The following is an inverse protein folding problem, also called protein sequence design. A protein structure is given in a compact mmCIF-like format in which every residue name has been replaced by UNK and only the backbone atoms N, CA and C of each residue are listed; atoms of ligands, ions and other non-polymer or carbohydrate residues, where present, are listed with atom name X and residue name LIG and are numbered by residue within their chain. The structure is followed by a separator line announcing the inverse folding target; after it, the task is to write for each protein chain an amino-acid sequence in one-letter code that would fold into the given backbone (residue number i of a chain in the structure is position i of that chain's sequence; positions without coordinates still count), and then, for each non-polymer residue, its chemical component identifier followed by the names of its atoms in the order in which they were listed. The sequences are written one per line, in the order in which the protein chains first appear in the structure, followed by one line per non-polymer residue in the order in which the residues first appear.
data_IF_540832909807
#
_entry.id   IF_540832909807
#
_cell.length_a   1.000
_cell.length_b   1.000
_cell.length_c   1.000
_cell.angle_alpha   90.00
_cell.angle_beta   90.00
_cell.angle_gamma   90.00
#
_symmetry.space_group_name_H-M   'P 1'
#
loop_
_entity.id
_entity.type
_entity.pdbx_description
1 polymer ?
#
# COMPACT_ATOMS: atom_id res chain seq x y z
N UNK A 1 42.59 -3.10 23.54
CA UNK A 1 42.15 -4.34 22.95
C UNK A 1 41.13 -4.29 21.68
N UNK A 2 41.35 -5.17 20.49
CA UNK A 2 40.73 -4.98 19.58
C UNK A 2 39.29 -5.84 19.59
N UNK A 3 38.15 -5.61 19.42
CA UNK A 3 37.05 -5.92 20.01
C UNK A 3 36.63 -7.35 18.80
N UNK A 4 36.66 -8.20 19.88
CA UNK A 4 36.55 -9.91 19.22
C UNK A 4 35.80 -9.65 18.33
N UNK A 5 35.44 -9.40 17.08
CA UNK A 5 34.20 -9.76 16.75
C UNK A 5 33.42 -11.29 16.43
N UNK A 6 32.31 -11.57 16.67
CA UNK A 6 32.19 -13.11 16.60
C UNK A 6 31.84 -13.37 15.40
N UNK A 7 32.82 -14.64 15.04
CA UNK A 7 32.15 -15.54 13.65
C UNK A 7 31.03 -16.42 13.55
N UNK A 8 30.22 -15.86 12.23
CA UNK A 8 29.20 -16.73 12.79
C UNK A 8 28.47 -17.28 11.22
N UNK A 9 27.98 -18.74 11.12
CA UNK A 9 27.85 -18.90 9.88
C UNK A 9 26.83 -18.12 9.02
N UNK A 10 26.83 -18.06 7.95
CA UNK A 10 25.85 -17.24 6.93
C UNK A 10 24.30 -18.02 7.58
N UNK A 11 23.95 -19.73 7.61
CA UNK A 11 23.04 -19.74 7.69
C UNK A 11 22.13 -19.70 9.19
N UNK A 12 23.02 -19.82 10.78
CA UNK A 12 22.72 -18.83 11.50
C UNK A 12 22.47 -17.68 11.65
N UNK A 13 22.87 -16.64 10.76
CA UNK A 13 22.96 -15.24 10.84
C UNK A 13 21.33 -15.48 9.79
N UNK A 14 21.35 -15.93 9.18
CA UNK A 14 20.15 -16.20 8.69
C UNK A 14 18.78 -16.66 9.26
N UNK A 15 18.88 -17.71 10.09
CA UNK A 15 17.73 -18.21 10.95
C UNK A 15 17.41 -17.06 12.14
N UNK A 16 18.76 -16.90 12.62
CA UNK A 16 18.53 -15.57 13.62
C UNK A 16 17.50 -14.32 13.02
N UNK A 17 18.15 -13.88 12.10
CA UNK A 17 17.14 -12.94 11.25
C UNK A 17 16.04 -13.02 10.79
N UNK A 18 15.16 -14.49 11.13
CA UNK A 18 14.12 -15.19 10.20
C UNK A 18 13.27 -14.89 12.13
N UNK A 19 13.88 -15.28 12.68
CA UNK A 19 13.57 -15.26 13.93
C UNK A 19 12.91 -14.05 14.61
N UNK A 20 14.39 -12.87 14.30
CA UNK A 20 14.08 -11.44 14.91
C UNK A 20 12.79 -10.56 14.08
N UNK A 21 12.39 -11.47 12.89
CA UNK A 21 11.73 -10.45 12.02
C UNK A 21 10.20 -11.05 12.61
N UNK A 22 10.20 -12.31 12.72
CA UNK A 22 8.73 -13.23 13.10
C UNK A 22 8.50 -12.51 14.66
N UNK A 23 9.40 -12.63 15.79
CA UNK A 23 9.33 -12.17 17.29
C UNK A 23 9.63 -10.67 17.00
N UNK A 24 10.04 -9.75 16.77
CA UNK A 24 10.16 -8.90 16.75
C UNK A 24 8.99 -8.06 15.71
N UNK A 25 8.71 -8.04 14.65
CA UNK A 25 8.82 -7.11 13.38
C UNK A 25 7.00 -7.90 13.08
N UNK A 26 6.63 -8.46 13.24
CA UNK A 26 5.37 -9.14 12.97
C UNK A 26 4.50 -9.59 14.17
N UNK A 27 4.90 -8.61 15.25
CA UNK A 27 3.96 -8.25 15.92
C UNK A 27 2.29 -8.05 15.94
N UNK A 28 2.12 -7.28 15.15
CA UNK A 28 0.69 -6.55 14.40
C UNK A 28 0.60 -8.19 13.45
N UNK A 29 0.76 -8.62 12.66
CA UNK A 29 0.64 -9.90 12.27
C UNK A 29 0.19 -11.21 13.50
N UNK A 30 0.70 -11.18 14.50
CA UNK A 30 0.33 -12.34 15.80
C UNK A 30 -0.71 -11.68 16.30
N UNK A 31 -1.34 -10.03 16.32
CA UNK A 31 -2.24 -9.75 17.37
C UNK A 31 -2.99 -9.81 16.14
N UNK A 32 -3.34 -9.86 14.87
CA UNK A 32 -4.47 -9.91 13.69
C UNK A 32 -4.83 -11.65 13.63
N UNK A 33 -4.00 -12.51 14.22
CA UNK A 33 -4.05 -13.25 13.88
C UNK A 33 -5.24 -13.88 15.15
N UNK A 34 -4.42 -14.05 16.32
CA UNK A 34 -5.61 -13.95 17.31
C UNK A 34 -6.62 -13.50 17.32
N UNK A 35 -6.88 -12.26 17.11
CA UNK A 35 -7.99 -12.08 16.87
C UNK A 35 -8.69 -12.69 15.83
N UNK A 36 -8.85 -13.07 14.90
CA UNK A 36 -9.05 -14.21 13.69
C UNK A 36 -9.34 -15.37 14.31
N UNK A 37 -8.48 -15.54 15.26
CA UNK A 37 -8.78 -17.65 15.97
C UNK A 37 -8.75 -17.43 17.43
N UNK A 38 -10.27 -16.63 18.09
CA UNK A 38 -10.14 -16.80 19.06
C UNK A 38 -10.58 -17.59 20.05
N UNK A 39 -9.41 -17.72 21.21
CA UNK A 39 -9.04 -19.24 22.06
C UNK A 39 -8.22 -18.88 23.14
N UNK A 40 -8.27 -19.72 23.99
CA UNK A 40 -7.53 -19.85 25.49
C UNK A 40 -6.00 -19.56 25.31
N UNK A 41 -5.44 -19.34 23.84
CA UNK A 41 -3.73 -19.06 23.88
C UNK A 41 -3.60 -19.48 22.05
N UNK A 42 -2.26 -19.66 21.60
CA UNK A 42 -1.42 -20.02 21.01
C UNK A 42 -2.40 -21.74 20.22
N UNK A 43 -3.05 -21.20 19.42
CA UNK A 43 -3.47 -23.10 18.15
C UNK A 43 -2.63 -23.44 18.04
N UNK A 44 -3.03 -24.66 17.14
CA UNK A 44 -2.02 -25.65 16.30
C UNK A 44 -2.24 -24.67 15.35
N UNK A 45 -3.38 -23.85 14.79
CA UNK A 45 -3.43 -23.19 13.22
C UNK A 45 -2.72 -22.02 13.58
N UNK A 46 -2.29 -21.47 14.41
CA UNK A 46 -1.63 -20.06 14.74
C UNK A 46 -0.04 -20.23 14.23
N UNK A 47 0.50 -21.59 14.74
CA UNK A 47 2.06 -22.19 14.75
C UNK A 47 1.82 -22.43 13.16
N UNK A 48 0.78 -23.22 12.55
CA UNK A 48 1.50 -23.42 11.54
C UNK A 48 1.31 -21.82 10.62
N UNK A 49 0.65 -21.13 10.81
CA UNK A 49 0.90 -19.55 10.04
C UNK A 49 2.04 -19.39 10.77
N UNK A 50 2.48 -19.09 11.79
CA UNK A 50 3.89 -18.41 12.13
C UNK A 50 5.43 -19.35 11.43
N UNK A 51 4.79 -20.55 11.72
CA UNK A 51 5.99 -21.58 10.52
C UNK A 51 5.86 -20.91 8.94
N UNK A 52 4.50 -21.07 8.54
CA UNK A 52 4.57 -20.28 6.88
C UNK A 52 5.11 -19.36 6.93
N UNK A 53 5.09 -18.17 7.61
CA UNK A 53 5.66 -16.86 7.74
C UNK A 53 7.13 -17.08 7.81
N UNK A 54 7.76 -17.77 8.57
CA UNK A 54 9.23 -18.19 9.00
C UNK A 54 9.67 -19.30 7.87
N UNK A 55 9.05 -19.90 7.00
CA UNK A 55 9.73 -20.74 6.21
C UNK A 55 10.05 -20.08 5.04
N UNK A 56 8.21 -19.04 4.98
CA UNK A 56 8.89 -18.05 3.55
C UNK A 56 9.77 -16.92 3.73
N UNK A 57 10.27 -16.54 4.59
CA UNK A 57 11.20 -15.53 5.10
C UNK A 57 12.43 -16.21 5.32
N UNK A 58 12.82 -17.71 5.32
CA UNK A 58 13.74 -18.38 5.28
C UNK A 58 14.40 -18.42 3.78
N UNK A 59 13.05 -18.81 3.25
CA UNK A 59 13.53 -18.98 1.62
C UNK A 59 13.98 -17.83 1.04
N UNK A 60 13.74 -16.53 1.39
CA UNK A 60 13.44 -15.38 0.62
C UNK A 60 14.71 -14.97 0.72
N UNK A 61 15.44 -15.15 2.61
CA UNK A 61 16.88 -14.41 3.18
C UNK A 61 17.76 -15.54 2.69
N UNK A 62 17.26 -16.98 2.55
CA UNK A 62 17.90 -17.68 2.20
C UNK A 62 18.74 -17.52 0.36
N UNK A 63 17.70 -16.97 -0.64
CA UNK A 63 18.21 -16.26 -1.62
C UNK A 63 18.51 -15.13 -2.19
N UNK A 64 18.69 -14.27 -1.01
CA UNK A 64 19.64 -13.10 -1.11
C UNK A 64 20.82 -12.94 0.03
N UNK A 65 21.52 -14.20 0.49
CA UNK A 65 22.47 -14.23 1.19
C UNK A 65 23.89 -14.36 0.63
N UNK A 66 23.64 -13.69 -0.06
CA UNK A 66 25.17 -13.66 -1.34
C UNK A 66 26.45 -12.96 -0.49
N UNK A 67 27.19 -13.19 -0.56
CA UNK A 67 28.47 -12.93 0.00
C UNK A 67 28.86 -10.97 -0.08
N UNK A 68 28.29 -10.34 -1.10
CA UNK A 68 28.51 -9.02 -0.74
C UNK A 68 27.18 -8.49 -1.01
N UNK A 69 26.10 -9.46 -0.63
CA UNK A 69 24.22 -9.08 -0.81
C UNK A 69 23.77 -9.37 0.96
N UNK A 70 24.05 -10.06 1.16
CA UNK A 70 23.78 -10.72 2.24
C UNK A 70 23.72 -9.15 3.48
N UNK A 71 24.80 -8.20 3.63
CA UNK A 71 24.38 -7.70 4.75
C UNK A 71 23.65 -6.44 4.56
N UNK A 72 23.82 -6.22 2.79
CA UNK A 72 23.43 -4.71 2.61
C UNK A 72 21.70 -5.37 2.47
N UNK A 73 21.46 -6.15 1.95
CA UNK A 73 19.50 -6.95 1.56
C UNK A 73 19.18 -6.69 3.21
N UNK A 74 19.59 -7.76 3.91
CA UNK A 74 19.17 -7.52 4.89
C UNK A 74 18.80 -6.61 5.89
N UNK A 75 19.74 -5.68 6.02
CA UNK A 75 19.94 -4.25 7.13
C UNK A 75 18.63 -3.08 5.99
N UNK A 76 18.88 -3.54 4.94
CA UNK A 76 17.40 -3.12 3.90
C UNK A 76 16.12 -3.55 4.37
N UNK A 77 15.66 -4.91 4.44
CA UNK A 77 14.70 -5.73 4.95
C UNK A 77 14.45 -4.94 6.76
N UNK A 78 15.58 -5.32 7.05
CA UNK A 78 14.83 -4.90 8.77
C UNK A 78 14.70 -3.27 8.81
N UNK A 79 15.57 -2.70 8.16
CA UNK A 79 14.86 -0.80 8.27
C UNK A 79 13.49 -1.04 7.72
N UNK A 80 13.21 -1.72 6.64
CA UNK A 80 12.27 -1.64 5.73
C UNK A 80 10.95 -1.99 6.87
N UNK A 81 10.82 -3.57 7.71
CA UNK A 81 10.19 -3.96 8.27
C UNK A 81 9.47 -3.52 9.27
N UNK A 82 10.77 -2.68 10.28
CA UNK A 82 10.78 -1.96 11.42
C UNK A 82 9.96 -0.68 11.58
N UNK A 83 9.81 -0.15 9.92
CA UNK A 83 9.14 0.97 9.62
C UNK A 83 7.77 0.59 9.55
N UNK A 84 7.54 -0.70 8.83
CA UNK A 84 5.93 -1.18 8.02
C UNK A 84 6.01 -1.64 9.68
N UNK A 85 6.47 -2.31 11.09
CA UNK A 85 6.00 -2.89 12.05
C UNK A 85 5.42 -1.28 12.58
N UNK A 86 6.00 -0.70 12.58
CA UNK A 86 5.79 0.54 13.57
C UNK A 86 3.90 1.25 12.99
N UNK A 87 3.86 1.44 11.60
CA UNK A 87 2.82 1.96 11.27
C UNK A 87 1.56 1.22 11.43
N UNK A 88 2.08 -0.03 11.31
CA UNK A 88 0.87 -1.30 11.69
C UNK A 88 0.37 -1.44 12.91
N UNK A 89 1.35 -1.00 14.00
CA UNK A 89 1.06 -1.53 15.47
C UNK A 89 0.72 -0.26 15.78
N UNK A 90 0.78 0.98 15.73
CA UNK A 90 0.30 2.19 16.37
C UNK A 90 -0.12 2.60 15.84
N UNK A 91 -0.83 2.71 14.39
CA UNK A 91 -1.73 3.19 13.66
C UNK A 91 -2.88 2.27 13.41
N UNK A 92 -2.62 0.99 12.92
CA UNK A 92 -3.49 -0.14 12.34
C UNK A 92 -2.89 0.34 10.55
N UNK A 93 -2.14 0.84 10.42
CA UNK A 93 -1.64 0.39 8.88
C UNK A 93 -2.15 -1.04 8.29
N UNK A 94 -3.05 -0.75 6.92
CA UNK A 94 -2.66 -1.92 5.88
C UNK A 94 -1.50 -1.34 5.04
N UNK A 95 -0.62 -2.32 4.74
CA UNK A 95 0.03 -1.90 3.85
C UNK A 95 -0.28 -2.98 2.16
N UNK A 96 -1.16 -2.21 1.30
CA UNK A 96 -1.61 -2.44 0.55
C UNK A 96 -0.77 -1.95 -0.50
N UNK A 97 -1.35 -1.99 -1.85
CA UNK A 97 -0.71 -1.40 -3.25
C UNK A 97 -1.39 0.23 -3.07
N UNK A 98 -2.47 1.09 -2.05
CA UNK A 98 -2.73 1.67 -2.22
C UNK A 98 -1.85 2.63 -0.98
N UNK A 99 -1.57 2.29 -0.06
CA UNK A 99 -0.37 2.34 1.15
C UNK A 99 0.74 2.95 0.06
N UNK A 100 1.33 2.15 -0.79
CA UNK A 100 2.65 2.27 -1.35
C UNK A 100 2.08 3.60 -2.65
N UNK A 101 1.39 3.37 -3.23
CA UNK A 101 1.29 4.35 -4.04
C UNK A 101 1.03 5.82 -3.46
N UNK A 102 0.34 6.05 -1.89
CA UNK A 102 0.61 7.04 -0.97
C UNK A 102 2.26 7.54 -0.72
N UNK A 103 2.66 6.51 -0.44
CA UNK A 103 4.33 6.51 -0.39
C UNK A 103 4.85 7.49 -1.31
N UNK A 104 4.08 6.93 -3.30
CA UNK A 104 5.21 7.51 -3.95
C UNK A 104 4.55 9.26 -4.58
N UNK A 105 3.22 9.01 -3.83
CA UNK A 105 2.44 10.26 -4.45
C UNK A 105 2.67 11.48 -3.10
N UNK A 106 2.92 11.43 -2.04
CA UNK A 106 2.87 12.20 -1.02
C UNK A 106 4.43 13.49 -0.97
N UNK A 107 3.73 14.52 -0.68
CA UNK A 107 5.09 15.15 -0.56
C UNK A 107 5.97 15.40 0.92
N UNK A 108 7.28 16.10 0.44
CA UNK A 108 8.01 15.75 2.04
C UNK A 108 7.43 16.47 2.98
N UNK A 109 6.82 17.70 2.95
CA UNK A 109 5.75 18.04 4.23
C UNK A 109 4.58 17.10 4.39
N UNK A 110 3.90 16.33 3.95
CA UNK A 110 3.45 15.55 4.34
C UNK A 110 3.65 14.10 5.05
N UNK A 111 4.78 13.54 4.41
CA UNK A 111 5.81 12.21 5.31
C UNK A 111 6.45 12.98 6.22
N UNK A 112 6.61 14.56 7.07
CA UNK A 112 7.52 14.95 7.97
C UNK A 112 6.59 14.94 9.08
N UNK A 113 5.08 15.09 8.90
CA UNK A 113 4.21 15.26 9.92
C UNK A 113 3.93 13.84 10.86
N UNK A 114 4.79 12.81 10.02
CA UNK A 114 4.55 11.12 10.85
C UNK A 114 5.96 10.85 11.31
N UNK A 115 6.63 12.03 11.13
CA UNK A 115 8.23 12.16 12.35
C UNK A 115 7.94 12.53 13.35
N UNK A 116 8.03 11.56 14.57
CA UNK A 116 7.80 11.77 15.72
C UNK A 116 8.55 11.42 16.29
N UNK A 117 9.11 11.40 17.68
CA UNK A 117 9.91 11.00 18.81
C UNK A 117 9.95 9.20 19.23
N UNK A 118 8.80 8.97 19.11
CA UNK A 118 8.19 7.68 19.24
C UNK A 118 8.53 6.95 17.98
N UNK A 119 8.47 7.65 16.76
CA UNK A 119 8.69 6.63 15.19
C UNK A 119 10.73 6.72 15.55
N UNK A 120 11.16 7.66 15.62
CA UNK A 120 12.98 7.86 15.84
C UNK A 120 13.25 6.81 17.06
N UNK A 121 12.53 6.35 18.23
CA UNK A 121 12.80 5.37 18.89
C UNK A 121 13.17 4.01 18.38
N UNK A 122 11.90 4.01 18.08
CA UNK A 122 11.01 2.93 17.78
C UNK A 122 12.47 2.18 16.20
N UNK A 123 12.73 3.15 15.61
CA UNK A 123 13.12 2.68 14.45
C UNK A 123 14.64 2.72 15.16
N UNK A 124 15.51 3.29 15.95
CA UNK A 124 16.59 2.98 16.81
C UNK A 124 17.27 1.20 17.15
N UNK A 125 15.99 1.00 18.12
CA UNK A 125 15.31 -0.01 18.97
C UNK A 125 15.64 -1.34 18.25
N UNK A 126 14.77 -1.14 17.11
CA UNK A 126 14.13 -2.43 16.09
C UNK A 126 14.62 -2.10 14.90
N UNK A 127 15.01 -1.45 14.58
CA UNK A 127 15.71 -1.00 12.88
C UNK A 127 17.43 -1.13 13.23
N UNK A 128 17.79 0.09 13.76
CA UNK A 128 19.26 -0.16 13.53
C UNK A 128 20.00 -0.66 14.37
N UNK A 129 19.76 -0.50 15.65
CA UNK A 129 20.58 -1.18 16.64
C UNK A 129 20.22 -2.81 16.15
N UNK A 130 19.66 -3.78 15.46
CA UNK A 130 20.02 -4.94 14.67
C UNK A 130 20.76 -4.57 13.56
N UNK A 131 20.70 -3.54 13.05
CA UNK A 131 21.18 -3.54 11.49
C UNK A 131 22.94 -3.47 12.25
N UNK A 132 23.30 -2.43 13.28
CA UNK A 132 24.54 -1.79 13.74
C UNK A 132 24.96 -3.64 14.00
N UNK A 133 24.46 -4.54 15.04
CA UNK A 133 24.62 -5.87 15.26
C UNK A 133 25.10 -6.83 13.82
N UNK A 134 24.70 -6.77 13.03
CA UNK A 134 24.35 -7.31 12.14
C UNK A 134 26.01 -6.85 11.31
N UNK A 135 25.97 -5.70 10.94
CA UNK A 135 27.34 -5.09 10.17
C UNK A 135 28.23 -5.60 11.28
N UNK A 136 28.47 -5.42 13.08
CA UNK A 136 29.07 -6.04 13.33
C UNK A 136 29.84 -7.18 13.51
N UNK A 137 28.74 -8.38 13.31
CA UNK A 137 29.39 -9.89 12.81
C UNK A 137 29.90 -9.76 11.81
N UNK A 138 30.93 -11.06 12.07
CA UNK A 138 31.95 -11.28 10.94
C UNK A 138 31.08 -12.46 10.30
N UNK A 139 30.83 -12.90 9.21
CA UNK A 139 29.81 -13.50 8.50
C UNK A 139 30.93 -14.63 7.41
N UNK A 140 30.75 -16.15 7.97
CA UNK A 140 31.51 -16.92 8.13
C UNK A 140 31.20 -17.60 6.48
N UNK A 141 31.84 -18.12 4.97
CA UNK A 141 30.67 -18.25 4.18
C UNK A 141 31.80 -19.72 3.78
N UNK A 142 30.49 -21.05 3.58
CA UNK A 142 31.33 -21.72 3.22
C UNK A 142 31.65 -21.79 2.21
N UNK A 143 32.59 -23.07 0.95
CA UNK A 143 32.52 -23.12 -0.34
C UNK A 143 31.15 -23.75 -1.42
N UNK A 144 30.81 -22.63 -2.36
CA UNK A 144 29.60 -22.30 -2.74
C UNK A 144 28.53 -23.68 -3.10
N UNK A 145 29.34 -24.51 -3.00
CA UNK A 145 28.51 -25.78 -3.22
C UNK A 145 27.69 -26.34 -2.69
N UNK A 146 28.65 -26.08 -1.11
CA UNK A 146 28.36 -26.85 0.07
C UNK A 146 27.26 -25.71 1.18
N UNK A 147 27.59 -24.51 0.80
CA UNK A 147 26.96 -23.34 0.85
C UNK A 147 25.27 -23.74 0.65
N UNK A 148 25.49 -23.84 -0.71
CA UNK A 148 23.79 -24.00 -1.36
C UNK A 148 23.45 -25.01 -1.02
N UNK A 149 24.21 -26.42 -0.66
CA UNK A 149 23.84 -27.65 -0.57
C UNK A 149 23.20 -27.26 0.79
N UNK A 150 23.68 -26.56 1.69
CA UNK A 150 23.35 -27.06 3.17
C UNK A 150 21.77 -25.74 3.13
N UNK A 151 21.98 -24.74 2.34
CA UNK A 151 20.77 -24.02 1.98
C UNK A 151 19.69 -24.33 1.98
N UNK A 152 19.60 -24.84 0.80
CA UNK A 152 18.19 -25.85 0.02
C UNK A 152 18.35 -26.89 0.91
N UNK A 153 18.81 -27.48 1.29
CA UNK A 153 19.06 -28.96 2.36
C UNK A 153 17.63 -27.87 3.61
N UNK A 154 18.22 -26.46 4.19
CA UNK A 154 17.68 -26.21 5.81
C UNK A 154 15.97 -25.97 5.30
N UNK A 155 16.08 -24.91 3.73
CA UNK A 155 14.91 -24.87 3.68
C UNK A 155 13.82 -26.00 3.48
N UNK A 156 14.39 -26.83 2.73
CA UNK A 156 13.94 -28.27 2.18
C UNK A 156 13.07 -29.04 3.34
N UNK A 157 13.77 -28.99 4.59
CA UNK A 157 13.76 -29.51 5.78
C UNK A 157 12.42 -28.35 6.14
N UNK A 158 12.52 -27.34 6.28
CA UNK A 158 11.26 -25.80 6.58
C UNK A 158 10.08 -26.61 5.87
N UNK A 159 10.06 -26.32 4.58
CA UNK A 159 8.93 -26.71 3.52
C UNK A 159 8.24 -27.92 3.93
N UNK A 160 9.08 -29.38 4.08
CA UNK A 160 8.65 -30.50 4.98
C UNK A 160 7.47 -30.55 5.43
N UNK A 161 7.93 -30.00 7.02
CA UNK A 161 7.33 -29.64 8.47
C UNK A 161 6.32 -28.87 7.96
N UNK A 162 6.45 -27.72 7.24
CA UNK A 162 5.34 -26.55 6.59
C UNK A 162 4.15 -27.27 6.22
N UNK A 163 4.56 -27.89 4.84
CA UNK A 163 3.59 -28.81 3.94
C UNK A 163 2.85 -29.96 4.81
N UNK A 164 3.26 -30.79 5.90
CA UNK A 164 2.76 -31.35 6.92
C UNK A 164 1.85 -30.82 7.69
N UNK A 165 2.43 -29.84 8.52
CA UNK A 165 1.11 -28.71 8.92
C UNK A 165 -0.39 -28.54 8.60
N UNK A 166 0.13 -27.68 7.13
CA UNK A 166 -0.30 -27.36 6.55
C UNK A 166 -1.41 -28.85 6.03
N UNK A 167 -0.91 -29.89 5.77
CA UNK A 167 -1.79 -31.44 5.49
C UNK A 167 -2.56 -31.64 6.78
N UNK A 168 -1.80 -31.08 7.54
CA UNK A 168 -3.16 -31.96 8.67
C UNK A 168 -4.23 -30.90 9.06
N UNK A 169 -4.22 -29.51 8.03
CA UNK A 169 -5.22 -28.20 8.71
C UNK A 169 -5.55 -27.84 7.65
N UNK A 170 -5.89 -28.52 6.78
CA UNK A 170 -6.90 -27.88 5.17
C UNK A 170 -7.54 -27.07 5.45
N UNK A 171 -8.42 -28.00 5.82
CA UNK A 171 -9.87 -26.90 6.04
C UNK A 171 -10.41 -26.23 7.10
N UNK A 172 -9.44 -25.98 8.27
CA UNK A 172 -9.05 -24.98 8.69
C UNK A 172 -8.36 -23.78 8.21
N UNK A 173 -7.46 -24.05 7.91
CA UNK A 173 -6.47 -23.30 7.07
C UNK A 173 -7.20 -22.15 5.97
N UNK A 174 -7.86 -23.51 4.96
CA UNK A 174 -9.05 -22.56 3.91
C UNK A 174 -9.81 -21.36 4.29
N UNK A 175 -10.65 -21.76 5.24
CA UNK A 175 -12.12 -21.55 5.86
C UNK A 175 -11.16 -19.60 6.52
N UNK A 176 -10.11 -19.95 7.15
CA UNK A 176 -9.28 -18.58 7.65
C UNK A 176 -8.51 -17.86 6.44
N UNK A 177 -7.68 -18.13 5.24
CA UNK A 177 -7.11 -17.49 4.30
C UNK A 177 -8.78 -16.63 3.33
N UNK A 178 -10.07 -17.97 3.57
CA UNK A 178 -11.09 -16.93 2.50
C UNK A 178 -11.68 -16.18 3.70
N UNK A 179 -11.85 -15.92 4.90
CA UNK A 179 -12.55 -15.35 5.68
C UNK A 179 -11.42 -13.86 6.09
N UNK A 180 -10.48 -14.40 6.30
CA UNK A 180 -9.32 -13.02 7.04
C UNK A 180 -8.02 -13.53 5.98
N UNK A 181 -8.66 -12.77 4.42
CA UNK A 181 -7.40 -13.10 3.02
C UNK A 181 -6.66 -11.55 3.33
N UNK A 182 -6.99 -10.84 3.97
CA UNK A 182 -6.02 -9.58 5.18
C UNK A 182 -4.89 -10.12 5.40
N UNK A 183 -4.71 -11.02 6.31
CA UNK A 183 -3.86 -11.31 7.45
C UNK A 183 -2.64 -11.09 6.15
N UNK A 184 -2.49 -11.16 5.13
CA UNK A 184 -1.50 -11.60 4.21
C UNK A 184 -0.70 -9.81 4.09
N UNK A 185 -1.22 -8.93 4.69
CA UNK A 185 -1.03 -7.86 4.10
C UNK A 185 -0.69 -7.05 5.71
N UNK A 186 -0.32 -8.53 6.49
CA UNK A 186 0.78 -7.92 7.65
C UNK A 186 2.08 -8.82 7.85
N UNK A 187 1.94 -9.75 7.17
CA UNK A 187 3.13 -10.23 7.17
C UNK A 187 4.84 -9.65 6.34
N UNK A 188 5.50 -9.17 7.60
CA UNK A 188 6.51 -8.61 6.79
C UNK A 188 7.68 -9.59 6.97
N UNK A 189 8.78 -9.67 6.10
CA UNK A 189 8.79 -8.32 4.82
C UNK A 189 8.16 -8.81 3.69
N UNK A 190 7.12 -10.07 3.51
CA UNK A 190 6.11 -10.20 2.28
C UNK A 190 5.10 -8.57 2.21
N UNK A 191 4.56 -8.16 3.09
CA UNK A 191 3.45 -7.36 3.12
C UNK A 191 3.77 -6.54 1.99
N UNK A 192 5.08 -5.96 2.08
CA UNK A 192 5.56 -4.76 1.10
C UNK A 192 5.40 -5.01 -0.03
N UNK A 193 6.34 -6.59 -0.32
CA UNK A 193 6.83 -7.35 -1.50
C UNK A 193 5.51 -7.22 -2.42
N UNK A 194 4.69 -8.14 -2.01
CA UNK A 194 3.16 -7.99 -2.04
C UNK A 194 2.15 -6.91 -2.36
N UNK A 195 2.88 -6.00 -1.62
CA UNK A 195 1.77 -4.44 -2.09
C UNK A 195 2.83 -3.56 -3.28
N UNK A 196 4.11 -3.75 -3.09
CA UNK A 196 4.78 -3.13 -4.33
C UNK A 196 4.77 -4.09 -5.68
N UNK A 197 4.47 -5.26 -5.73
CA UNK A 197 4.58 -6.00 -6.98
C UNK A 197 2.84 -5.72 -7.53
N UNK A 198 1.95 -5.50 -6.82
CA UNK A 198 0.39 -5.00 -6.92
C UNK A 198 0.42 -3.45 -7.55
N UNK A 199 1.28 -2.71 -6.60
CA UNK A 199 1.28 -1.21 -7.09
C UNK A 199 2.24 -1.29 -8.96
N UNK A 200 3.32 -1.85 -9.36
CA UNK A 200 3.67 -2.22 -10.33
C UNK A 200 2.80 -2.75 -11.59
N UNK A 201 2.29 -3.67 -10.97
CA UNK A 201 1.19 -4.07 -12.24
C UNK A 201 -0.13 -2.98 -12.29
N UNK A 202 -0.62 -3.00 -11.58
CA UNK A 202 -1.78 -1.61 -11.39
C UNK A 202 -1.89 -0.53 -11.54
N UNK A 203 -0.52 0.00 -11.52
CA UNK A 203 -0.11 1.53 -11.51
C UNK A 203 0.33 2.17 -12.47
N UNK A 204 1.65 1.04 -12.39
CA UNK A 204 3.12 1.77 -13.61
C UNK A 204 3.10 0.80 -14.91
N UNK A 205 2.45 -0.28 -14.82
CA UNK A 205 2.47 -1.16 -15.76
C UNK A 205 0.91 -1.01 -17.01
N UNK A 206 0.52 0.35 -16.66
CA UNK A 206 -0.63 0.85 -17.51
C UNK A 206 0.21 1.36 -18.75
N UNK A 207 -0.77 1.15 -19.80
CA UNK A 207 -0.14 1.86 -21.10
C UNK A 207 -0.61 3.23 -21.54
N UNK A 208 0.76 4.33 -21.69
CA UNK A 208 0.54 5.41 -21.38
C UNK A 208 0.37 5.75 -23.19
N UNK A 209 -1.08 6.46 -23.08
CA UNK A 209 -1.65 6.92 -24.89
C UNK A 209 -2.40 8.12 -23.81
N UNK A 210 -3.08 8.81 -24.95
CA UNK A 210 -4.11 9.82 -24.69
C UNK A 210 -5.20 9.47 -23.57
N UNK A 211 -5.84 9.80 -23.03
CA UNK A 211 -7.06 9.47 -22.63
C UNK A 211 -7.66 9.19 -23.90
N UNK A 212 -9.03 8.34 -23.50
CA UNK A 212 -10.31 7.69 -24.05
C UNK A 212 -11.16 9.04 -23.82
N UNK A 213 -11.52 9.65 -24.98
CA UNK A 213 -12.85 10.59 -25.13
C UNK A 213 -14.04 10.40 -24.16
N UNK A 214 -14.47 11.53 -23.55
CA UNK A 214 -15.56 10.74 -23.11
C UNK A 214 -16.59 12.32 -23.09
N UNK A 215 -18.12 12.06 -23.40
CA UNK A 215 -19.01 12.94 -23.59
C UNK A 215 -18.75 14.50 -24.33
N UNK A 216 -17.98 14.00 -25.65
CA UNK A 216 -17.53 14.23 -27.12
C UNK A 216 -18.69 14.85 -27.58
N UNK A 217 -20.16 14.82 -27.22
CA UNK A 217 -21.37 14.96 -27.80
C UNK A 217 -22.00 15.86 -26.86
N UNK A 218 -21.62 17.08 -25.38
CA UNK A 218 -21.82 17.63 -24.51
C UNK A 218 -22.05 18.83 -25.11
N UNK A 219 -23.05 19.68 -24.68
CA UNK A 219 -23.06 21.21 -24.54
C UNK A 219 -24.14 21.85 -23.48
N UNK A 220 -23.25 22.60 -23.40
CA UNK A 220 -23.90 24.07 -22.33
C UNK A 220 -25.20 24.41 -23.43
N UNK A 221 -25.96 24.21 -22.30
CA UNK A 221 -27.61 24.47 -22.87
C UNK A 221 -27.91 25.86 -21.58
N UNK A 222 -27.67 26.86 -22.12
CA UNK A 222 -28.00 28.26 -21.43
C UNK A 222 -29.43 28.63 -20.74
N UNK A 223 -30.18 28.91 -19.79
CA UNK A 223 -31.97 29.11 -19.54
C UNK A 223 -31.69 30.23 -20.09
N UNK A 224 -33.00 30.61 -20.54
CA UNK A 224 -33.53 32.01 -20.98
C UNK A 224 -33.22 33.38 -19.86
N UNK A 225 -32.75 33.09 -18.63
CA UNK A 225 -32.35 34.38 -17.68
C UNK A 225 -31.05 34.73 -17.75
N UNK A 226 -30.45 34.53 -18.49
CA UNK A 226 -29.01 35.50 -19.20
C UNK A 226 -28.10 35.42 -18.41
N UNK A 227 -27.95 34.68 -16.74
CA UNK A 227 -27.18 35.28 -15.68
C UNK A 227 -25.93 34.11 -16.32
N UNK A 228 -25.16 34.14 -15.60
CA UNK A 228 -24.15 33.21 -15.37
C UNK A 228 -23.67 32.62 -14.56
N UNK A 229 -23.94 30.76 -14.68
CA UNK A 229 -24.26 30.11 -13.72
C UNK A 229 -22.56 29.62 -13.29
N UNK A 230 -22.28 29.83 -11.99
CA UNK A 230 -21.20 29.72 -11.45
C UNK A 230 -21.39 28.59 -10.34
N UNK A 231 -20.35 27.45 -10.46
CA UNK A 231 -20.22 26.59 -9.64
C UNK A 231 -18.93 26.36 -8.88
N UNK A 232 -19.26 25.94 -7.49
CA UNK A 232 -18.24 26.19 -6.94
C UNK A 232 -17.86 24.52 -5.99
N UNK A 233 -17.12 23.77 -6.15
CA UNK A 233 -16.99 22.18 -5.77
C UNK A 233 -15.56 22.54 -4.62
N UNK A 234 -16.28 22.36 -3.40
CA UNK A 234 -15.08 21.94 -2.43
C UNK A 234 -14.84 20.51 -2.16
N UNK A 235 -13.52 20.35 -2.50
CA UNK A 235 -12.91 18.53 -2.22
C UNK A 235 -12.79 19.04 -0.82
N UNK A 236 -13.18 18.45 0.05
CA UNK A 236 -12.52 18.12 1.79
C UNK A 236 -11.22 17.20 1.73
N UNK A 237 -10.78 16.93 2.72
CA UNK A 237 -9.98 16.18 3.29
C UNK A 237 -10.37 15.81 4.56
N UNK A 238 -9.71 14.43 4.68
CA UNK A 238 -10.31 13.03 5.77
C UNK A 238 -11.18 13.47 6.38
N UNK A 239 -12.10 14.62 6.67
CA UNK A 239 -13.33 14.86 6.71
C UNK A 239 -14.72 13.64 7.28
N UNK A 240 -15.01 13.39 8.38
CA UNK A 240 -16.08 12.21 8.38
C UNK A 240 -17.27 12.96 8.58
N UNK A 241 -18.60 11.87 8.54
CA UNK A 241 -19.87 12.55 8.72
C UNK A 241 -20.38 12.28 10.05
N UNK A 242 -19.26 11.19 11.26
CA UNK A 242 -19.79 11.14 12.58
C UNK A 242 -19.66 12.34 13.71
N UNK A 243 -18.61 12.84 12.94
CA UNK A 243 -17.82 14.19 13.65
C UNK A 243 -18.59 15.58 13.29
N UNK A 244 -19.45 15.51 12.52
CA UNK A 244 -20.56 16.85 11.97
C UNK A 244 -21.69 17.21 12.95
N UNK A 245 -21.67 18.28 13.54
CA UNK A 245 -22.75 18.68 14.30
C UNK A 245 -24.04 18.64 13.60
N UNK A 246 -24.14 18.87 12.41
CA UNK A 246 -25.20 18.98 11.13
C UNK A 246 -25.71 17.12 11.18
N UNK A 247 -24.92 15.88 11.32
CA UNK A 247 -25.48 14.80 10.92
C UNK A 247 -25.71 14.36 12.79
N UNK A 248 -25.63 14.51 13.79
CA UNK A 248 -26.44 14.75 15.29
C UNK A 248 -25.20 14.65 15.88
N UNK A 249 -24.03 14.93 15.69
CA UNK A 249 -22.77 14.79 16.39
C UNK A 249 -22.87 16.28 18.03
N UNK A 250 -22.63 15.60 18.55
CA UNK A 250 -22.69 16.01 20.16
C UNK A 250 -21.71 17.39 20.09
N UNK A 251 -20.98 17.91 19.27
CA UNK A 251 -19.96 18.95 19.88
C UNK A 251 -20.33 19.64 18.54
N UNK A 252 -20.19 21.27 18.50
CA UNK A 252 -20.51 22.26 17.95
C UNK A 252 -19.84 22.29 16.60
N UNK A 253 -18.98 21.38 15.61
CA UNK A 253 -18.07 21.16 14.86
C UNK A 253 -18.75 22.08 13.34
N UNK A 254 -19.86 22.28 13.73
CA UNK A 254 -20.46 23.29 12.09
C UNK A 254 -21.20 24.56 12.41
N UNK A 255 -20.71 25.19 13.18
CA UNK A 255 -21.37 26.24 13.60
C UNK A 255 -22.11 26.97 12.92
N UNK A 256 -21.45 27.75 12.07
CA UNK A 256 -21.85 28.80 11.02
C UNK A 256 -22.41 28.30 9.53
N UNK A 257 -22.17 26.51 9.64
CA UNK A 257 -22.87 26.23 8.31
C UNK A 257 -24.70 26.21 9.23
N UNK A 258 -24.48 25.92 10.15
CA UNK A 258 -25.96 25.16 10.95
C UNK A 258 -26.77 26.82 10.56
N UNK A 259 -26.14 28.13 10.60
CA UNK A 259 -26.90 29.28 10.33
C UNK A 259 -27.20 29.65 8.63
N UNK A 260 -27.19 28.70 7.58
CA UNK A 260 -27.27 29.01 6.57
C UNK A 260 -28.44 27.25 6.18
N UNK A 261 -29.25 27.89 4.74
CA UNK A 261 -30.29 28.00 4.03
C UNK A 261 -29.01 26.27 3.71
N UNK A 262 -28.89 25.27 4.08
CA UNK A 262 -28.34 24.14 3.22
C UNK A 262 -29.04 22.98 3.46
N UNK A 263 -28.66 21.28 1.83
CA UNK A 263 -29.06 20.56 2.14
C UNK A 263 -27.71 20.00 2.73
N UNK A 264 -27.87 18.94 4.03
CA UNK A 264 -27.07 18.40 4.62
C UNK A 264 -27.34 16.75 4.13
N UNK A 265 -26.64 15.94 3.67
CA UNK A 265 -26.94 14.14 3.49
C UNK A 265 -25.61 13.71 4.11
N UNK A 266 -26.06 12.69 5.19
CA UNK A 266 -25.74 12.07 6.10
C UNK A 266 -25.24 10.52 5.86
N UNK A 267 -25.90 10.08 4.41
CA UNK A 267 -25.28 8.70 4.46
C UNK A 267 -24.68 8.93 2.89
N UNK A 268 -23.14 9.15 3.58
CA UNK A 268 -22.79 9.34 2.02
C UNK A 268 -21.27 8.28 2.17
N UNK A 269 -20.68 7.76 1.45
CA UNK A 269 -19.57 6.64 1.17
C UNK A 269 -19.00 7.36 0.58
N UNK A 270 -17.44 7.43 0.86
CA UNK A 270 -16.36 7.60 -0.23
C UNK A 270 -15.98 6.30 -1.20
N UNK A 271 -15.80 6.38 -2.06
CA UNK A 271 -15.16 5.85 -2.97
C UNK A 271 -13.86 4.84 -2.18
N UNK A 272 -13.10 5.26 -1.61
CA UNK A 272 -12.10 4.96 -1.15
C UNK A 272 -11.77 5.44 0.52
N UNK A 273 -10.56 4.88 0.82
CA UNK A 273 -9.90 5.57 2.31
C UNK A 273 -9.23 6.10 2.47
N UNK A 274 -8.25 6.40 1.72
CA UNK A 274 -7.17 7.77 1.14
C UNK A 274 -7.22 8.06 -0.67
N UNK A 275 -6.96 9.65 -0.65
CA UNK A 275 -6.99 10.40 -1.44
C UNK A 275 -6.46 9.72 -2.67
N UNK A 276 -5.24 9.12 -3.12
CA UNK A 276 -5.06 8.44 -4.28
C UNK A 276 -5.86 7.67 -4.80
N UNK A 277 -7.02 7.29 -3.97
CA UNK A 277 -8.08 6.23 -4.73
C UNK A 277 -9.59 7.10 -4.63
N UNK A 278 -9.87 7.79 -4.13
CA UNK A 278 -11.15 8.79 -3.83
C UNK A 278 -11.21 9.95 -4.74
N UNK A 279 -9.99 10.65 -5.02
CA UNK A 279 -9.67 11.98 -6.12
C UNK A 279 -10.30 11.30 -7.17
N UNK A 280 -9.70 10.47 -7.81
CA UNK A 280 -9.53 10.16 -9.24
C UNK A 280 -10.84 9.41 -9.16
N UNK A 281 -11.44 8.18 -8.49
CA UNK A 281 -12.95 7.68 -8.81
C UNK A 281 -13.76 8.84 -8.68
N UNK A 282 -14.20 9.85 -7.56
CA UNK A 282 -15.35 10.43 -7.49
C UNK A 282 -15.25 11.67 -8.90
N UNK A 283 -14.28 11.69 -9.83
CA UNK A 283 -14.24 12.57 -11.10
C UNK A 283 -14.08 11.78 -12.46
N UNK A 284 -14.43 10.18 -11.80
CA UNK A 284 -14.51 9.18 -12.75
C UNK A 284 -15.63 8.32 -13.17
N UNK A 285 -16.12 7.73 -14.60
CA UNK A 285 -17.21 7.37 -14.93
C UNK A 285 -17.62 6.12 -14.31
N UNK A 286 -16.38 5.29 -13.66
CA UNK A 286 -16.46 4.02 -13.43
C UNK A 286 -17.20 3.30 -12.47
N UNK A 287 -17.50 4.26 -11.47
CA UNK A 287 -18.02 4.11 -10.20
C UNK A 287 -17.22 3.62 -9.40
N UNK A 288 -17.69 3.04 -8.42
CA UNK A 288 -16.81 2.80 -7.18
C UNK A 288 -16.36 1.05 -7.21
N UNK A 289 -17.94 0.33 -7.50
CA UNK A 289 -17.47 -1.05 -7.72
C UNK A 289 -16.42 -1.30 -9.16
N UNK A 290 -16.14 -0.82 -10.29
CA UNK A 290 -15.40 -1.09 -11.42
C UNK A 290 -14.26 -0.28 -11.21
N UNK A 291 -13.89 0.85 -10.57
CA UNK A 291 -13.31 1.77 -9.83
C UNK A 291 -11.37 1.00 -10.44
N UNK A 292 -10.66 1.05 -10.78
CA UNK A 292 -9.02 1.25 -10.83
C UNK A 292 -8.30 2.31 -11.40
N UNK A 293 -7.45 2.66 -10.42
CA UNK A 293 -6.91 3.66 -10.91
C UNK A 293 -5.93 3.61 -12.39
N UNK A 294 -5.60 2.79 -12.66
CA UNK A 294 -5.17 2.41 -14.02
C UNK A 294 -5.79 2.94 -15.57
N UNK A 295 -6.99 2.24 -14.76
CA UNK A 295 -8.46 2.05 -15.65
C UNK A 295 -9.17 3.76 -15.69
N UNK A 296 -8.72 4.57 -14.77
CA UNK A 296 -9.56 6.10 -14.97
C UNK A 296 -8.81 6.62 -15.58
N UNK A 297 -7.39 6.38 -15.28
CA UNK A 297 -6.09 7.41 -16.25
C UNK A 297 -6.46 6.87 -17.74
N UNK A 298 -7.09 6.52 -17.97
CA UNK A 298 -6.90 5.91 -19.51
C UNK A 298 -8.71 6.51 -20.44
N UNK A 299 -9.19 7.10 -19.08
CA UNK A 299 -10.14 7.64 -19.86
C UNK A 299 -10.67 9.29 -19.79
N UNK A 300 -11.31 10.11 -20.10
CA UNK A 300 -11.63 11.65 -19.77
C UNK A 300 -12.35 11.56 -18.33
N UNK A 301 -12.10 12.27 -17.40
CA UNK A 301 -13.02 12.56 -16.39
C UNK A 301 -13.96 13.59 -16.49
N UNK A 302 -14.31 13.75 -15.05
CA UNK A 302 -15.94 15.04 -15.62
C UNK A 302 -15.23 16.48 -15.56
N UNK A 303 -14.06 16.59 -15.14
CA UNK A 303 -13.34 18.46 -15.50
C UNK A 303 -12.97 17.98 -16.71
N UNK A 304 -12.32 17.48 -17.19
CA UNK A 304 -12.42 17.40 -18.67
C UNK A 304 -13.55 17.69 -19.52
N UNK A 305 -14.45 16.82 -19.69
CA UNK A 305 -16.26 17.12 -19.96
C UNK A 305 -16.25 18.33 -19.93
N UNK A 306 -16.02 19.46 -18.76
CA UNK A 306 -16.73 20.29 -18.36
C UNK A 306 -15.46 21.60 -19.16
N UNK A 307 -14.51 21.21 -19.43
CA UNK A 307 -13.41 22.21 -19.86
C UNK A 307 -13.26 21.94 -21.40
N UNK A 308 -13.62 20.42 -21.94
CA UNK A 308 -13.65 20.58 -23.39
C UNK A 308 -14.02 22.06 -24.24
N UNK A 309 -13.58 22.57 -24.81
CA UNK A 309 -14.06 24.17 -25.28
C UNK A 309 -14.95 23.70 -26.22
N UNK A 310 -16.64 24.19 -26.11
CA UNK A 310 -17.26 23.51 -26.91
C UNK A 310 -17.16 24.51 -28.07
N UNK A 311 -16.35 24.04 -29.28
CA UNK A 311 -16.40 24.79 -30.85
C UNK A 311 -17.57 24.87 -31.25
N UNK A 312 -18.37 25.95 -30.79
CA UNK A 312 -19.30 26.42 -31.29
C UNK A 312 -19.58 28.15 -30.61
N UNK A 313 -18.84 28.82 -31.27
CA UNK A 313 -19.08 30.04 -31.69
C UNK A 313 -19.47 29.72 -32.46
N UNK A 314 -21.07 29.92 -32.32
CA UNK A 314 -21.70 30.49 -33.75
C UNK A 314 -21.28 31.57 -34.67
N UNK A 315 -21.01 31.49 -35.70
CA UNK A 315 -21.18 32.39 -36.91
C UNK A 315 -20.08 33.54 -36.82
N UNK A 316 -18.80 33.28 -37.56
CA UNK A 316 -18.38 34.12 -38.28
C UNK A 316 -17.76 33.38 -39.68
N UNK A 317 -18.02 33.84 -40.37
CA UNK A 317 -17.91 33.97 -41.89
C UNK A 317 -16.65 33.36 -42.23
N UNK A 318 -16.76 32.15 -43.21
CA UNK A 318 -16.13 31.98 -44.15
C UNK A 318 -15.01 32.69 -44.53
N UNK A 319 -13.35 32.69 -44.31
CA UNK A 319 -12.57 33.05 -45.18
C UNK A 319 -11.86 32.19 -45.40
N UNK A 320 -11.62 31.99 -47.40
CA UNK A 320 -11.15 30.50 -47.43
C UNK A 320 -9.64 30.99 -47.60
N UNK A 321 -8.87 29.90 -47.17
CA UNK A 321 -7.21 29.53 -47.12
C UNK A 321 -6.88 29.96 -48.50
N UNK A 322 -6.59 30.15 -48.97
CA UNK A 322 -5.66 30.45 -50.21
C UNK A 322 -5.28 29.01 -50.60
N UNK A 323 -5.43 29.14 -51.84
CA UNK A 323 -4.08 27.32 -53.23
C UNK A 323 -3.33 28.26 -52.68
N UNK A 324 -2.31 26.81 -52.72
CA UNK A 324 -0.91 26.58 -53.09
C UNK A 324 -1.08 25.61 -54.11
N UNK A 325 -0.46 26.57 -55.37
CA UNK A 325 -0.40 25.79 -57.33
C UNK A 325 -0.05 24.79 -56.60
N UNK A 326 -0.29 23.84 -57.65
CA UNK A 326 0.39 22.36 -58.05
C UNK A 326 2.24 22.56 -58.60
N UNK A 327 3.15 20.99 -57.80
CA UNK A 327 3.97 20.64 -58.16
C UNK A 327 4.40 19.61 -58.42
N UNK A 328 3.98 18.55 -59.03
CA UNK A 328 4.20 17.32 -59.50
C UNK A 328 3.85 15.94 -58.58
#
# INVERSE_FOLDING_TARGET
MKPVRPVVSSITVIVLTCAYLLVALNSAFFSRLLDATPGAGIGTLDLTLLAAVFTINLLLLSLLAWPKLLKPAFIGIILLSALVAYFMQHFGAVIDRAAIASVFESDVREASEWLGPRLVLWMFGFGVLPALLLIWLKVEYQPFWREFRQRSLINLIAFAVLAGAVGAQTQSLSSLLRNHGELRHYANPLAVLHATRGYIKHELAVPKGPPTSLGADARFVRDDSNKPLLLMLVVGESARAQSFELNGYDRPTNPELKKRPLLSYFDVHSCGTNTATSLPCMFSNLGQEHFEVGKARQTENLLDVFVTPVSMWSGATTIPAANPLPIV
#
